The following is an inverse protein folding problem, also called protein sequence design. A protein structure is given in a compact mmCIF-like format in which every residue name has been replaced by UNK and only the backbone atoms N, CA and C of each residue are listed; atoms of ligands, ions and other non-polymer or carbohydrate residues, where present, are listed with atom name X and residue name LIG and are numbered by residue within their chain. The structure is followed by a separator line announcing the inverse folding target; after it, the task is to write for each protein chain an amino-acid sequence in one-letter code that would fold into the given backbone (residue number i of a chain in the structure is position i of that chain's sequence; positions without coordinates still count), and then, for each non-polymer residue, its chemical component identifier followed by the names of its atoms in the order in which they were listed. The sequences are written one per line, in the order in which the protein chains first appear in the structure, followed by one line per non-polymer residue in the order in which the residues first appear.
data_IF_332736341034
#
_entry.id   IF_332736341034
#
_cell.length_a   1.000
_cell.length_b   1.000
_cell.length_c   1.000
_cell.angle_alpha   90.00
_cell.angle_beta   90.00
_cell.angle_gamma   90.00
#
_symmetry.space_group_name_H-M   'P 1'
#
loop_
_entity.id
_entity.type
_entity.pdbx_description
1 polymer ?
#
# COMPACT_ATOMS: atom_id res chain seq x y z
N UNK A 1 -72.89 18.86 13.66
CA UNK A 1 -71.58 18.77 12.86
C UNK A 1 -70.90 18.34 13.74
N UNK A 2 -70.03 17.19 14.15
CA UNK A 2 -68.71 17.26 14.75
C UNK A 2 -67.77 17.27 13.82
N UNK A 3 -66.50 18.10 14.30
CA UNK A 3 -65.00 18.32 14.02
C UNK A 3 -64.81 17.00 13.92
N UNK A 4 -63.84 16.25 13.25
CA UNK A 4 -62.80 15.10 13.89
C UNK A 4 -61.95 15.76 13.80
N UNK A 5 -60.66 16.21 14.46
CA UNK A 5 -59.50 16.47 14.43
C UNK A 5 -58.25 15.33 13.84
N UNK A 6 -58.16 14.87 12.91
CA UNK A 6 -56.57 13.88 13.24
C UNK A 6 -55.38 14.65 13.04
N UNK A 7 -54.76 14.29 14.43
CA UNK A 7 -53.63 14.39 14.60
C UNK A 7 -52.59 14.00 13.77
N UNK A 8 -52.12 14.33 13.05
CA UNK A 8 -50.90 13.23 12.64
C UNK A 8 -49.65 13.68 13.29
N UNK A 9 -49.29 12.73 14.19
CA UNK A 9 -48.09 12.52 14.83
C UNK A 9 -46.89 12.43 13.16
N UNK A 10 -46.02 13.32 13.06
CA UNK A 10 -44.82 13.57 12.25
C UNK A 10 -43.76 12.52 13.10
N UNK A 11 -43.12 11.39 12.73
CA UNK A 11 -42.27 11.22 13.16
C UNK A 11 -41.10 11.57 12.68
N UNK A 12 -40.54 12.66 13.22
CA UNK A 12 -39.40 13.19 12.87
C UNK A 12 -38.07 11.85 13.17
N UNK A 13 -37.55 10.83 12.14
CA UNK A 13 -36.70 10.23 12.66
C UNK A 13 -35.19 10.90 12.48
N UNK A 14 -34.74 11.41 13.12
CA UNK A 14 -33.46 12.11 13.42
C UNK A 14 -32.67 11.22 13.05
N UNK A 15 -32.32 11.02 11.71
CA UNK A 15 -30.90 10.55 10.55
C UNK A 15 -29.34 11.32 12.15
N UNK A 16 -29.11 11.09 12.79
CA UNK A 16 -27.70 10.94 13.34
C UNK A 16 -26.85 10.26 12.50
N UNK A 17 -26.68 10.92 11.61
CA UNK A 17 -25.56 10.50 10.89
C UNK A 17 -24.19 10.43 11.93
N UNK A 18 -24.23 9.55 12.75
CA UNK A 18 -22.82 9.01 12.75
C UNK A 18 -21.62 9.53 12.10
N UNK A 19 -20.76 10.34 12.06
CA UNK A 19 -19.53 10.83 11.53
C UNK A 19 -19.10 8.81 11.68
N UNK A 20 -18.50 8.38 10.74
CA UNK A 20 -17.70 6.68 10.89
C UNK A 20 -16.32 7.42 11.05
N UNK A 21 -16.24 6.81 12.38
CA UNK A 21 -14.90 7.40 13.10
C UNK A 21 -13.56 6.71 11.96
N UNK A 22 -12.73 7.83 11.78
CA UNK A 22 -12.08 7.69 10.70
C UNK A 22 -10.84 6.24 11.48
N UNK A 23 -10.75 5.17 10.47
CA UNK A 23 -9.55 4.34 10.81
C UNK A 23 -8.76 3.65 9.98
N UNK A 24 -7.71 2.91 10.01
CA UNK A 24 -7.27 2.01 9.52
C UNK A 24 -7.16 0.35 9.79
N UNK A 25 -7.72 0.11 10.49
CA UNK A 25 -8.66 -1.28 11.26
C UNK A 25 -9.23 -1.51 11.18
N UNK A 26 -10.17 -3.05 10.19
CA UNK A 26 -11.64 -3.15 9.96
C UNK A 26 -11.46 -4.44 10.67
N UNK A 27 -12.54 -4.87 10.69
CA UNK A 27 -12.96 -6.39 11.14
C UNK A 27 -14.04 -6.62 10.03
N UNK A 28 -13.59 -8.02 9.60
CA UNK A 28 -14.16 -8.66 8.46
C UNK A 28 -14.73 -10.34 9.24
N UNK A 29 -16.38 -9.75 8.58
CA UNK A 29 -16.89 -11.59 8.78
C UNK A 29 -17.56 -11.98 7.78
N UNK A 30 -17.94 -13.17 7.62
CA UNK A 30 -18.51 -13.64 6.68
C UNK A 30 -19.27 -15.17 7.07
N UNK A 31 -20.11 -15.79 6.24
CA UNK A 31 -20.71 -16.88 6.58
C UNK A 31 -19.73 -17.79 5.93
N UNK A 32 -19.73 -19.22 6.94
CA UNK A 32 -18.77 -20.21 6.72
C UNK A 32 -17.15 -19.68 6.86
N UNK A 33 -16.62 -18.35 7.55
CA UNK A 33 -14.97 -18.05 7.76
C UNK A 33 -15.09 -17.64 8.81
N UNK A 34 -14.01 -17.79 9.27
CA UNK A 34 -13.62 -16.98 10.60
C UNK A 34 -13.57 -15.89 10.81
N UNK A 35 -13.96 -15.08 11.64
CA UNK A 35 -13.61 -13.59 12.05
C UNK A 35 -12.25 -13.17 12.05
N UNK A 36 -11.92 -11.99 10.81
CA UNK A 36 -10.66 -11.77 10.44
C UNK A 36 -10.80 -10.17 10.30
N UNK A 37 -9.42 -9.48 10.17
CA UNK A 37 -9.12 -8.01 10.47
C UNK A 37 -8.10 -7.67 9.24
N UNK A 38 -8.78 -6.05 8.57
CA UNK A 38 -7.67 -5.66 7.82
C UNK A 38 -7.24 -4.67 8.64
N UNK A 39 -6.00 -4.41 8.03
CA UNK A 39 -5.10 -3.12 8.50
C UNK A 39 -4.31 -2.38 7.25
N UNK A 40 -4.84 -1.36 7.17
CA UNK A 40 -3.85 -0.54 6.25
C UNK A 40 -2.57 0.19 6.70
N UNK A 41 -1.75 -0.10 5.81
CA UNK A 41 -0.53 -0.17 6.10
C UNK A 41 0.36 1.08 5.56
N UNK A 42 1.64 2.13 5.58
CA UNK A 42 2.41 2.46 5.04
C UNK A 42 3.91 2.04 5.28
N UNK A 43 4.44 1.60 3.83
CA UNK A 43 5.22 0.54 4.11
C UNK A 43 6.55 1.26 4.60
N UNK A 44 6.58 2.99 4.59
CA UNK A 44 7.82 3.34 5.30
C UNK A 44 7.38 4.70 5.29
N UNK A 45 7.53 4.78 7.00
CA UNK A 45 6.91 6.31 7.78
C UNK A 45 7.99 6.81 8.90
N UNK A 46 7.98 8.39 8.90
CA UNK A 46 8.92 9.04 9.74
C UNK A 46 8.70 8.32 11.05
N UNK A 47 9.69 7.90 12.05
CA UNK A 47 9.31 7.57 13.13
C UNK A 47 8.18 8.97 14.20
N UNK A 48 8.28 9.90 14.14
CA UNK A 48 7.83 11.35 14.48
C UNK A 48 6.27 11.44 14.02
N UNK A 49 5.56 10.39 12.90
CA UNK A 49 4.26 9.95 12.40
C UNK A 49 4.29 8.65 13.09
N UNK A 50 4.84 7.96 13.11
CA UNK A 50 4.55 6.40 13.42
C UNK A 50 3.89 6.14 14.57
N UNK A 51 2.51 5.47 14.50
CA UNK A 51 1.93 5.13 15.61
C UNK A 51 1.45 3.51 15.17
N UNK A 52 2.14 3.16 16.68
CA UNK A 52 1.39 1.52 17.09
C UNK A 52 0.76 0.76 18.20
N UNK A 53 -0.45 1.57 17.87
CA UNK A 53 -1.29 1.40 18.84
C UNK A 53 -1.78 -0.15 19.42
N UNK A 54 -1.45 0.08 21.27
CA UNK A 54 -2.44 -1.31 21.70
C UNK A 54 -3.35 -2.12 21.60
N UNK A 55 -4.43 -1.22 20.59
CA UNK A 55 -5.13 -1.96 20.15
C UNK A 55 -4.71 -2.63 18.87
N UNK A 56 -4.30 -2.17 18.02
CA UNK A 56 -3.80 -2.64 16.85
C UNK A 56 -2.78 -3.82 17.45
N UNK A 57 -2.07 -4.10 18.23
CA UNK A 57 -1.07 -5.38 18.58
C UNK A 57 -2.15 -6.41 19.39
N UNK A 58 -2.83 -6.34 20.14
CA UNK A 58 -4.02 -6.88 20.61
C UNK A 58 -4.99 -7.56 19.37
N UNK A 59 -5.19 -7.16 18.77
CA UNK A 59 -5.82 -7.06 17.36
C UNK A 59 -5.15 -8.16 16.75
N UNK A 60 -3.80 -7.62 16.41
CA UNK A 60 -2.83 -9.53 15.72
C UNK A 60 -3.09 -10.25 16.56
N UNK A 61 -2.95 -9.97 17.91
CA UNK A 61 -3.18 -11.71 18.97
C UNK A 61 -3.89 -12.12 19.20
N UNK A 62 -5.33 -11.90 17.87
CA UNK A 62 -6.60 -12.75 18.16
C UNK A 62 -6.38 -13.41 16.81
N UNK A 63 -5.85 -13.45 15.90
CA UNK A 63 -5.64 -13.97 14.27
C UNK A 63 -4.55 -15.09 14.65
N UNK A 64 -4.70 -16.10 13.80
CA UNK A 64 -4.70 -17.33 13.89
C UNK A 64 -2.98 -17.23 12.79
N UNK A 65 -3.18 -16.41 12.07
CA UNK A 65 -2.04 -15.65 11.16
C UNK A 65 -1.97 -14.07 10.76
N UNK A 66 -0.83 -13.68 9.77
CA UNK A 66 -0.15 -12.47 9.53
C UNK A 66 -0.31 -12.52 7.94
N UNK A 67 -1.14 -11.89 7.56
CA UNK A 67 -0.97 -12.07 6.10
C UNK A 67 -0.51 -10.73 5.54
N UNK A 68 0.26 -10.99 5.01
CA UNK A 68 0.89 -9.33 4.18
C UNK A 68 0.64 -9.35 2.45
N UNK A 69 1.14 -8.16 1.91
CA UNK A 69 1.28 -8.48 0.55
C UNK A 69 1.38 -9.47 -0.44
N UNK A 70 2.80 -9.31 0.15
CA UNK A 70 3.98 -10.74 -0.39
C UNK A 70 4.25 -11.53 0.97
N UNK A 71 4.45 -12.56 0.23
CA UNK A 71 5.34 -13.88 1.42
C UNK A 71 6.63 -13.71 1.53
N UNK A 72 7.64 -13.98 1.97
CA UNK A 72 9.03 -14.35 2.35
C UNK A 72 9.74 -13.21 2.06
N UNK A 73 8.91 -11.56 2.90
CA UNK A 73 9.53 -10.67 2.78
C UNK A 73 11.44 -10.74 2.91
N UNK A 74 11.56 -11.12 3.76
CA UNK A 74 13.16 -12.06 4.33
C UNK A 74 13.83 -12.89 3.56
N UNK A 75 13.56 -13.12 2.20
CA UNK A 75 14.52 -13.89 1.52
C UNK A 75 15.18 -12.67 0.21
N UNK A 76 16.04 -12.48 0.92
CA UNK A 76 16.46 -11.04 0.51
C UNK A 76 17.47 -11.81 -0.72
N UNK A 77 18.43 -12.80 -1.29
CA UNK A 77 18.72 -13.63 -2.06
C UNK A 77 18.15 -13.83 -3.53
N UNK A 78 16.66 -13.87 -2.90
CA UNK A 78 15.39 -13.96 -4.43
C UNK A 78 15.35 -12.48 -4.50
N UNK A 79 14.79 -11.42 -3.54
CA UNK A 79 14.52 -10.12 -4.20
C UNK A 79 15.60 -9.82 -4.91
N UNK A 80 17.20 -9.59 -4.22
CA UNK A 80 18.11 -9.17 -5.53
C UNK A 80 17.97 -9.77 -6.74
N UNK A 81 18.42 -10.90 -6.41
CA UNK A 81 18.10 -11.57 -8.36
C UNK A 81 16.81 -11.14 -8.78
N UNK A 82 15.45 -10.74 -9.04
CA UNK A 82 14.73 -10.30 -9.25
C UNK A 82 14.64 -9.04 -9.63
N UNK A 83 15.73 -8.17 -9.13
CA UNK A 83 16.01 -6.58 -9.50
C UNK A 83 17.13 -6.30 -10.57
N UNK A 84 17.45 -7.55 -10.96
CA UNK A 84 18.65 -7.69 -12.00
C UNK A 84 18.20 -7.54 -13.05
N UNK A 85 18.55 -7.09 -14.25
CA UNK A 85 18.55 -7.70 -15.78
C UNK A 85 18.94 -8.67 -16.17
N UNK A 86 18.48 -9.55 -17.03
CA UNK A 86 18.59 -10.48 -17.20
C UNK A 86 19.71 -10.54 -18.28
N UNK A 87 19.94 -9.24 -19.11
CA UNK A 87 20.90 -9.28 -19.94
C UNK A 87 20.95 -7.50 -20.49
N UNK A 88 22.04 -7.04 -20.61
CA UNK A 88 22.24 -5.50 -21.05
C UNK A 88 22.73 -4.21 -19.92
N UNK A 89 21.91 -3.16 -20.68
CA UNK A 89 22.51 -2.47 -19.42
C UNK A 89 21.01 -1.28 -19.30
N UNK A 90 20.86 -1.17 -17.92
CA UNK A 90 19.54 -0.12 -17.99
C UNK A 90 19.29 1.44 -18.39
N UNK A 91 20.68 1.81 -18.62
CA UNK A 91 21.09 3.57 -18.87
C UNK A 91 20.38 2.84 -20.69
N UNK A 92 20.77 2.17 -20.97
CA UNK A 92 20.52 1.98 -22.48
C UNK A 92 19.01 2.30 -23.64
N UNK A 93 18.06 1.62 -22.18
CA UNK A 93 16.56 2.28 -22.31
C UNK A 93 15.83 3.43 -22.26
N UNK A 94 17.09 4.35 -22.08
CA UNK A 94 16.70 5.95 -22.30
C UNK A 94 17.63 6.74 -23.43
N UNK A 95 17.19 8.08 -23.61
CA UNK A 95 18.04 9.14 -24.11
C UNK A 95 19.19 9.14 -23.75
N UNK A 96 20.43 9.77 -24.40
CA UNK A 96 21.82 10.34 -23.81
C UNK A 96 21.50 10.85 -22.58
N UNK A 97 20.23 12.24 -22.88
CA UNK A 97 19.89 13.12 -21.99
C UNK A 97 19.46 12.69 -20.97
N UNK A 98 18.31 11.42 -21.19
CA UNK A 98 17.61 10.91 -19.78
C UNK A 98 18.65 9.98 -18.86
N UNK A 99 19.53 9.55 -19.63
CA UNK A 99 20.49 8.68 -18.97
C UNK A 99 21.49 9.68 -17.97
N UNK A 100 22.24 10.91 -18.97
CA UNK A 100 22.63 11.93 -17.77
C UNK A 100 22.23 12.16 -16.97
N UNK A 101 21.27 12.52 -17.21
CA UNK A 101 20.09 12.77 -15.76
C UNK A 101 20.18 12.14 -14.41
N UNK A 102 19.33 10.96 -15.24
CA UNK A 102 18.86 10.02 -13.90
C UNK A 102 20.59 9.71 -13.28
N UNK A 103 21.62 9.41 -13.62
CA UNK A 103 22.87 9.30 -13.37
C UNK A 103 23.50 10.18 -12.55
N UNK A 104 23.32 11.74 -12.84
CA UNK A 104 24.05 12.90 -12.49
C UNK A 104 22.56 12.99 -11.23
N UNK A 105 21.36 12.84 -10.69
CA UNK A 105 20.48 12.49 -9.87
C UNK A 105 20.57 11.54 -9.01
N UNK A 106 20.58 10.47 -9.44
CA UNK A 106 21.21 9.50 -8.72
C UNK A 106 22.40 8.99 -7.66
N UNK A 107 23.06 9.38 -8.29
CA UNK A 107 24.86 9.45 -7.87
C UNK A 107 24.35 10.50 -6.75
N UNK A 108 23.65 11.89 -7.35
CA UNK A 108 24.39 13.03 -6.14
C UNK A 108 22.98 12.51 -4.91
N UNK A 109 22.08 11.82 -4.90
CA UNK A 109 21.20 11.40 -3.96
C UNK A 109 21.50 10.06 -3.05
N UNK A 110 22.67 9.67 -3.30
CA UNK A 110 23.67 8.39 -2.95
C UNK A 110 25.05 8.72 -2.25
N UNK A 111 25.77 10.09 -2.71
CA UNK A 111 26.73 10.50 -2.24
C UNK A 111 27.79 9.92 -2.95
N UNK A 112 27.69 9.40 -4.41
CA UNK A 112 28.72 8.41 -5.40
C UNK A 112 29.01 9.59 -6.17
N UNK A 113 30.33 8.79 -7.01
CA UNK A 113 30.60 9.57 -8.43
C UNK A 113 29.90 8.78 -9.16
N UNK A 114 29.80 9.48 -10.42
CA UNK A 114 28.72 8.98 -11.37
C UNK A 114 28.65 8.25 -12.13
N UNK A 115 30.08 7.75 -12.76
CA UNK A 115 31.11 6.45 -13.22
C UNK A 115 30.81 5.26 -12.19
N UNK A 116 30.95 5.66 -10.64
CA UNK A 116 30.42 4.33 -9.75
C UNK A 116 28.93 3.87 -9.34
N UNK A 117 27.79 5.06 -9.98
CA UNK A 117 26.64 4.80 -10.06
C UNK A 117 26.09 4.14 -11.29
N UNK A 118 26.82 5.01 -12.36
CA UNK A 118 26.65 4.46 -13.54
C UNK A 118 26.86 2.38 -13.16
N UNK A 119 27.87 2.21 -13.01
CA UNK A 119 28.84 1.21 -12.87
C UNK A 119 27.47 0.19 -12.24
N UNK A 120 27.09 0.23 -10.50
CA UNK A 120 26.29 -0.16 -9.80
C UNK A 120 25.06 -0.35 -10.35
N UNK A 121 24.64 0.49 -10.52
CA UNK A 121 23.46 0.01 -11.52
C UNK A 121 22.60 -0.39 -12.85
N UNK A 122 23.98 -0.09 -13.57
CA UNK A 122 23.48 -0.67 -14.94
C UNK A 122 23.25 -2.24 -15.44
N UNK A 123 23.13 -2.79 -15.01
CA UNK A 123 22.26 -4.03 -14.23
C UNK A 123 21.59 -4.55 -13.72
N UNK A 124 20.82 -3.33 -13.46
CA UNK A 124 19.70 -3.44 -12.42
C UNK A 124 18.35 -2.82 -13.52
N UNK A 125 17.36 -3.40 -12.83
CA UNK A 125 15.84 -3.25 -13.63
C UNK A 125 15.28 -1.41 -13.41
N UNK A 126 14.69 -0.96 -14.61
CA UNK A 126 14.66 0.57 -14.40
C UNK A 126 13.60 0.37 -13.55
N UNK A 127 12.82 0.06 -12.38
CA UNK A 127 12.54 -0.25 -11.35
C UNK A 127 12.60 -0.07 -10.05
N UNK A 128 14.29 -0.19 -10.08
CA UNK A 128 15.15 0.01 -8.95
C UNK A 128 16.15 1.66 -9.13
N UNK A 129 15.88 2.39 -10.30
CA UNK A 129 15.55 3.38 -9.94
C UNK A 129 14.60 4.17 -9.27
N UNK A 130 13.60 4.04 -10.00
CA UNK A 130 12.83 4.60 -9.29
C UNK A 130 12.63 4.40 -8.03
N UNK A 131 12.84 2.94 -7.10
CA UNK A 131 13.09 2.89 -5.54
C UNK A 131 14.37 3.97 -5.15
N UNK A 132 15.19 4.30 -6.11
CA UNK A 132 16.66 5.03 -5.19
C UNK A 132 15.69 6.53 -5.12
N UNK A 133 14.46 7.28 -5.83
CA UNK A 133 13.63 8.59 -5.64
C UNK A 133 13.16 8.51 -4.63
N UNK A 134 12.32 7.12 -3.99
CA UNK A 134 11.21 7.03 -3.07
C UNK A 134 12.26 6.45 -1.97
N UNK A 135 13.63 5.81 -1.76
CA UNK A 135 14.71 5.87 -0.57
C UNK A 135 15.61 7.29 0.05
N UNK A 136 15.30 7.73 -1.03
CA UNK A 136 15.93 9.58 -0.99
C UNK A 136 14.89 10.50 -0.01
N UNK A 137 13.73 10.09 -0.55
CA UNK A 137 12.50 10.83 0.37
C UNK A 137 12.41 10.72 2.14
N UNK A 138 13.21 8.75 2.23
CA UNK A 138 12.80 8.64 3.57
C UNK A 138 14.45 9.16 4.42
N UNK A 139 14.16 9.16 5.31
CA UNK A 139 14.96 9.80 6.79
C UNK A 139 15.79 8.41 7.39
N UNK A 140 17.17 8.29 7.89
CA UNK A 140 17.53 7.19 8.63
C UNK A 140 16.70 6.87 9.26
N UNK A 141 15.29 7.64 9.85
CA UNK A 141 14.26 6.93 11.26
C UNK A 141 13.11 6.80 10.72
N UNK A 142 13.12 6.17 9.38
CA UNK A 142 11.76 6.07 9.06
C UNK A 142 11.32 4.24 9.66
N UNK A 143 10.25 4.48 10.33
CA UNK A 143 9.38 3.06 10.51
C UNK A 143 8.90 1.86 9.83
N UNK A 144 9.10 0.72 9.53
CA UNK A 144 7.82 0.15 8.92
C UNK A 144 6.79 -0.81 9.43
N UNK A 145 5.50 -0.46 9.22
CA UNK A 145 4.74 -1.50 9.86
C UNK A 145 4.47 -2.80 9.72
N UNK A 146 4.95 -3.00 8.16
CA UNK A 146 4.68 -4.68 7.81
C UNK A 146 6.50 -5.09 8.35
N UNK A 147 7.19 -4.48 9.03
CA UNK A 147 8.83 -5.17 9.59
C UNK A 147 8.45 -5.39 11.54
N UNK A 148 7.32 -4.64 12.13
CA UNK A 148 7.12 -4.54 13.25
C UNK A 148 5.84 -5.81 13.28
N UNK A 149 4.93 -5.63 12.16
CA UNK A 149 3.89 -6.40 12.65
C UNK A 149 4.44 -8.16 12.19
N UNK A 150 5.53 -8.39 11.54
CA UNK A 150 6.06 -9.87 11.43
C UNK A 150 6.92 -9.78 12.64
N UNK A 151 7.58 -9.03 13.31
CA UNK A 151 8.49 -9.39 14.38
C UNK A 151 7.11 -9.79 15.57
N UNK A 152 6.09 -8.96 15.74
CA UNK A 152 5.06 -9.56 16.80
C UNK A 152 4.75 -10.50 16.37
N UNK A 153 4.56 -11.07 14.90
CA UNK A 153 3.53 -12.42 14.76
C UNK A 153 4.68 -13.53 15.26
N UNK A 154 6.13 -13.25 14.87
CA UNK A 154 6.99 -13.85 15.08
C UNK A 154 7.09 -14.18 16.79
N UNK A 155 7.04 -13.30 17.36
CA UNK A 155 6.95 -13.51 18.75
C UNK A 155 5.77 -14.02 19.27
N UNK A 156 4.45 -14.05 19.11
CA UNK A 156 3.29 -14.58 18.98
C UNK A 156 3.33 -16.31 18.09
N UNK A 157 4.41 -16.16 17.51
CA UNK A 157 4.89 -17.48 16.74
C UNK A 157 3.53 -17.76 15.59
N UNK A 158 2.84 -16.62 14.98
CA UNK A 158 2.02 -16.50 14.28
C UNK A 158 2.74 -16.95 13.05
N UNK A 159 2.11 -17.52 12.15
CA UNK A 159 2.35 -18.09 10.72
C UNK A 159 2.42 -16.50 9.90
N UNK A 160 3.07 -16.14 9.16
CA UNK A 160 3.12 -15.16 7.64
C UNK A 160 3.09 -15.44 6.67
N UNK A 161 1.75 -15.05 5.34
CA UNK A 161 1.76 -15.41 4.41
C UNK A 161 1.71 -13.86 3.94
N UNK A 162 1.47 -14.66 2.35
CA UNK A 162 1.16 -13.44 1.37
C UNK A 162 -0.35 -13.62 0.29
N UNK A 163 -0.63 -12.32 0.26
CA UNK A 163 -1.87 -12.27 -0.32
C UNK A 163 -1.31 -12.64 -1.94
N UNK A 164 -0.32 -12.69 -2.65
CA UNK A 164 1.00 -12.82 -3.78
C UNK A 164 1.85 -12.75 -3.61
N UNK A 165 2.71 -13.63 -4.59
CA UNK A 165 4.18 -13.68 -4.17
C UNK A 165 4.67 -12.66 -4.77
N UNK A 166 6.01 -12.69 -4.26
CA UNK A 166 7.45 -11.64 -4.67
C UNK A 166 7.58 -11.44 -6.67
N UNK A 167 7.20 -12.58 -6.61
CA UNK A 167 7.26 -12.61 -8.21
C UNK A 167 5.96 -12.06 -9.51
N UNK A 168 5.47 -12.06 -8.87
CA UNK A 168 3.92 -11.57 -9.48
C UNK A 168 3.86 -10.27 -9.02
N UNK A 169 4.21 -9.35 -8.02
CA UNK A 169 4.49 -7.70 -7.88
C UNK A 169 5.40 -7.47 -8.26
N UNK A 170 6.42 -8.07 -8.84
CA UNK A 170 7.98 -7.85 -9.56
C UNK A 170 7.26 -7.44 -11.24
N UNK A 171 7.02 -8.26 -11.26
CA UNK A 171 6.46 -8.78 -12.67
C UNK A 171 5.55 -7.61 -13.27
N UNK A 172 4.42 -7.10 -12.28
CA UNK A 172 3.97 -5.88 -12.59
C UNK A 172 4.46 -4.69 -13.30
N UNK A 173 5.84 -4.21 -12.28
CA UNK A 173 6.91 -3.53 -13.14
C UNK A 173 7.36 -4.01 -14.46
N UNK A 174 7.51 -5.13 -14.28
CA UNK A 174 8.28 -5.62 -15.80
C UNK A 174 7.11 -5.45 -16.90
N UNK A 175 6.14 -5.46 -16.65
CA UNK A 175 4.99 -5.18 -17.87
C UNK A 175 4.08 -3.74 -17.97
N UNK A 176 4.66 -3.00 -16.66
CA UNK A 176 4.75 -1.39 -17.24
C UNK A 176 5.35 -1.28 -18.37
N UNK A 177 4.54 -0.26 -19.23
CA UNK A 177 4.60 0.36 -20.59
C UNK A 177 6.49 0.94 -20.12
N UNK A 178 7.74 0.76 -21.31
CA UNK A 178 9.17 1.61 -20.88
C UNK A 178 8.67 3.04 -20.43
N UNK A 179 7.48 3.99 -21.87
CA UNK A 179 7.58 4.99 -21.36
C UNK A 179 7.31 5.48 -19.90
N UNK A 180 6.05 5.05 -19.27
CA UNK A 180 5.63 5.07 -18.04
C UNK A 180 6.55 5.00 -17.14
N UNK A 181 7.68 4.06 -16.89
CA UNK A 181 8.83 4.21 -16.08
C UNK A 181 9.71 4.73 -16.08
N UNK A 182 9.82 5.49 -17.33
CA UNK A 182 10.95 6.50 -17.47
C UNK A 182 10.25 7.84 -16.91
N UNK A 183 9.26 8.00 -17.24
CA UNK A 183 8.47 9.00 -16.66
C UNK A 183 8.07 9.47 -15.19
N UNK A 184 7.97 7.98 -14.48
CA UNK A 184 7.96 8.09 -13.08
C UNK A 184 9.25 8.58 -12.74
N UNK A 185 10.55 7.99 -13.25
CA UNK A 185 11.73 8.98 -12.70
C UNK A 185 12.08 9.88 -13.11
N UNK A 186 11.48 10.51 -14.68
CA UNK A 186 12.08 12.21 -14.83
C UNK A 186 11.39 12.89 -14.25
N UNK A 187 9.89 12.45 -13.70
CA UNK A 187 9.04 13.35 -13.19
C UNK A 187 9.50 13.15 -11.41
N UNK A 188 10.21 12.46 -10.80
CA UNK A 188 10.82 12.76 -9.39
C UNK A 188 12.49 13.70 -10.00
N UNK A 189 12.70 13.65 -11.08
CA UNK A 189 13.71 14.78 -11.25
C UNK A 189 13.68 15.73 -11.37
N UNK A 190 12.50 15.83 -12.32
CA UNK A 190 12.34 17.36 -13.15
C UNK A 190 11.16 18.26 -11.62
N UNK A 191 10.85 18.07 -10.51
CA UNK A 191 9.71 17.94 -9.63
C UNK A 191 10.23 17.31 -8.51
N UNK A 192 11.26 17.60 -7.48
CA UNK A 192 11.20 16.96 -6.40
C UNK A 192 10.37 17.60 -5.07
N UNK A 193 10.13 18.98 -5.13
CA UNK A 193 9.49 19.16 -4.48
C UNK A 193 8.14 18.76 -4.25
N UNK A 194 7.40 18.53 -5.68
CA UNK A 194 6.16 17.81 -6.18
C UNK A 194 6.55 16.24 -5.14
N UNK A 195 7.05 15.55 -5.42
CA UNK A 195 6.92 14.31 -4.90
C UNK A 195 7.19 14.32 -2.75
N UNK A 196 7.91 15.31 -2.83
CA UNK A 196 7.89 15.61 -0.90
C UNK A 196 6.70 15.86 -0.56
N UNK A 197 5.56 16.93 -1.59
CA UNK A 197 4.38 17.34 -1.25
C UNK A 197 3.35 16.21 -1.14
N UNK A 198 3.56 15.40 -2.41
CA UNK A 198 3.21 14.46 -2.31
C UNK A 198 3.24 13.62 -0.91
N UNK A 199 4.17 12.83 -0.84
CA UNK A 199 4.39 12.49 0.55
C UNK A 199 4.44 13.18 1.74
N UNK A 200 4.03 14.45 1.81
CA UNK A 200 3.69 15.03 3.44
C UNK A 200 2.09 14.91 3.09
N UNK A 201 1.67 15.01 2.30
CA UNK A 201 -0.31 14.56 2.48
C UNK A 201 -0.44 13.08 2.67
N UNK A 202 0.25 12.06 1.91
CA UNK A 202 -0.04 10.88 1.88
C UNK A 202 -0.05 10.90 3.61
N UNK A 203 1.32 11.10 4.54
CA UNK A 203 1.21 11.47 5.64
C UNK A 203 0.51 11.74 6.47
N UNK A 204 0.50 12.95 5.92
CA UNK A 204 -1.02 13.50 7.13
C UNK A 204 -2.52 12.75 6.75
N UNK A 205 -2.97 12.48 5.69
CA UNK A 205 -4.19 11.35 5.06
C UNK A 205 -3.73 10.03 6.05
N UNK A 206 -2.54 9.52 6.34
CA UNK A 206 -2.28 8.30 7.02
C UNK A 206 -2.72 8.37 8.35
N UNK A 207 -2.11 9.77 9.08
CA UNK A 207 -2.04 10.09 10.57
C UNK A 207 -3.42 10.73 10.61
N UNK A 208 -4.42 10.98 10.07
CA UNK A 208 -5.80 11.53 10.10
C UNK A 208 -6.69 10.13 9.59
N UNK A 209 -6.14 8.76 9.43
CA UNK A 209 -6.51 7.31 9.16
C UNK A 209 -8.10 7.65 7.98
N UNK A 210 -7.69 8.64 7.23
CA UNK A 210 -8.45 8.58 5.92
C UNK A 210 -8.18 7.99 4.66
N UNK A 211 -8.68 6.63 4.53
CA UNK A 211 -8.83 5.76 3.79
C UNK A 211 -9.39 6.25 2.14
N UNK A 212 -10.10 7.03 2.23
CA UNK A 212 -10.65 7.37 0.58
C UNK A 212 -10.05 8.63 0.64
N UNK A 213 -9.50 9.81 1.27
CA UNK A 213 -7.92 10.79 0.65
C UNK A 213 -7.28 9.84 0.43
N UNK A 214 -6.33 9.02 1.26
CA UNK A 214 -5.43 8.14 0.78
C UNK A 214 -5.41 7.14 -0.33
N UNK A 215 -6.46 6.33 -0.68
CA UNK A 215 -6.72 6.11 -2.43
C UNK A 215 -6.84 6.82 -2.90
N UNK A 216 -7.59 8.10 -2.86
CA UNK A 216 -7.60 9.21 -4.19
C UNK A 216 -6.38 9.41 -4.13
N UNK A 217 -5.55 10.10 -3.52
CA UNK A 217 -4.39 10.77 -3.67
C UNK A 217 -3.09 9.95 -4.73
N UNK A 218 -3.19 8.10 -3.57
CA UNK A 218 -2.76 7.53 -4.25
C UNK A 218 -3.15 7.08 -6.04
N UNK A 219 -3.97 7.27 -6.55
CA UNK A 219 -4.58 7.00 -7.87
C UNK A 219 -4.62 7.97 -8.68
N UNK A 220 -4.71 9.39 -8.14
CA UNK A 220 -4.60 10.99 -8.75
C UNK A 220 -3.22 11.09 -8.70
N UNK A 221 -2.03 10.51 -8.04
CA UNK A 221 -0.70 10.73 -8.51
C UNK A 221 -0.35 10.63 -9.72
N UNK A 222 0.72 11.54 -10.18
CA UNK A 222 1.32 11.49 -11.59
C UNK A 222 2.56 10.51 -11.55
N UNK A 223 3.04 10.25 -10.59
CA UNK A 223 3.58 8.73 -9.82
C UNK A 223 2.99 7.21 -10.35
N UNK A 224 1.28 6.86 -10.59
CA UNK A 224 0.69 5.95 -11.24
C UNK A 224 0.57 6.21 -12.09
N UNK A 225 0.39 8.15 -13.14
CA UNK A 225 0.44 8.36 -14.02
C UNK A 225 -0.46 7.55 -15.23
N UNK A 226 -1.87 6.58 -14.70
CA UNK A 226 -3.06 6.12 -15.76
C UNK A 226 -2.49 4.37 -15.27
N UNK A 227 -1.53 3.62 -14.54
CA UNK A 227 -1.41 2.54 -14.11
C UNK A 227 -2.08 2.27 -12.99
N UNK A 228 -2.83 2.62 -12.32
CA UNK A 228 -3.99 2.45 -11.28
C UNK A 228 -4.12 1.06 -11.54
N UNK A 229 -4.79 0.89 -12.56
CA UNK A 229 -5.48 -0.77 -12.76
C UNK A 229 -4.14 -1.96 -12.41
N UNK A 230 -3.17 -1.55 -13.15
CA UNK A 230 -2.12 -2.41 -13.05
C UNK A 230 -1.52 -2.80 -11.59
N UNK A 231 -1.21 -1.56 -10.76
CA UNK A 231 -0.60 -1.40 -9.62
C UNK A 231 -1.28 -1.59 -8.77
N UNK A 232 -2.67 -1.46 -8.86
CA UNK A 232 -3.90 -1.24 -7.34
C UNK A 232 -4.88 -2.56 -8.05
N UNK A 233 -5.99 -2.03 -8.80
CA UNK A 233 -7.05 -2.80 -9.17
C UNK A 233 -7.39 -4.09 -9.51
N UNK A 234 -6.02 -4.38 -9.96
CA UNK A 234 -6.22 -5.61 -10.54
C UNK A 234 -5.54 -6.94 -9.69
N UNK A 235 -4.49 -6.40 -8.55
CA UNK A 235 -4.09 -6.98 -7.09
C UNK A 235 -5.21 -7.09 -6.20
N UNK A 236 -6.02 -5.68 -6.23
CA UNK A 236 -7.26 -5.97 -5.12
C UNK A 236 -8.26 -6.91 -5.54
N UNK A 237 -8.46 -7.05 -7.02
CA UNK A 237 -9.47 -8.61 -7.47
C UNK A 237 -9.14 -9.56 -6.80
N UNK A 238 -7.72 -9.33 -7.44
CA UNK A 238 -6.88 -11.11 -7.05
C UNK A 238 -6.84 -11.69 -5.61
N UNK A 239 -6.65 -10.53 -4.67
CA UNK A 239 -6.80 -11.08 -3.04
C UNK A 239 -8.07 -11.33 -2.80
N UNK A 240 -9.39 -10.64 -3.41
CA UNK A 240 -10.72 -11.33 -2.31
C UNK A 240 -10.35 -12.97 -2.77
N UNK A 241 -10.33 -13.54 -3.86
CA UNK A 241 -10.43 -14.88 -3.39
C UNK A 241 -9.32 -15.88 -2.89
N UNK A 242 -8.28 -15.40 -2.45
CA UNK A 242 -7.06 -15.29 -1.81
C UNK A 242 -7.58 -15.59 -0.29
N UNK A 243 -7.58 -13.90 0.03
CA UNK A 243 -8.27 -13.38 1.21
C UNK A 243 -9.50 -14.62 2.28
N UNK A 244 -10.57 -14.62 1.29
CA UNK A 244 -11.49 -15.91 1.34
C UNK A 244 -10.90 -17.02 1.58
N UNK A 245 -10.13 -17.88 1.03
CA UNK A 245 -9.53 -19.13 1.10
C UNK A 245 -9.02 -19.25 2.48
N UNK A 246 -8.07 -18.64 2.51
CA UNK A 246 -7.59 -18.32 4.30
C UNK A 246 -8.91 -17.92 5.62
N UNK A 247 -9.57 -17.59 5.17
CA UNK A 247 -10.68 -17.31 6.03
C UNK A 247 -11.73 -18.31 6.46
N UNK A 248 -11.83 -19.08 5.29
CA UNK A 248 -11.86 -20.73 5.64
C UNK A 248 -11.94 -21.70 6.59
N UNK A 249 -10.26 -21.77 6.82
CA UNK A 249 -10.06 -21.87 7.88
C UNK A 249 -9.46 -21.33 9.38
N UNK A 250 -8.82 -20.28 8.66
CA UNK A 250 -8.03 -19.53 9.91
C UNK A 250 -8.76 -18.11 10.11
N UNK A 251 -8.45 -17.54 11.34
CA UNK A 251 -8.82 -15.81 11.47
C UNK A 251 -7.14 -15.36 11.29
N UNK A 252 -7.66 -14.20 10.26
CA UNK A 252 -6.12 -13.42 9.55
C UNK A 252 -6.03 -12.28 9.99
N UNK A 253 -5.24 -11.94 10.16
CA UNK A 253 -4.90 -10.03 9.99
C UNK A 253 -3.71 -9.99 8.85
N UNK A 254 -5.11 -9.24 8.18
CA UNK A 254 -4.54 -8.92 7.11
C UNK A 254 -4.04 -7.62 6.99
N UNK A 255 -2.87 -6.80 6.26
CA UNK A 255 -2.00 -5.93 6.19
C UNK A 255 -1.34 -5.76 5.10
N UNK A 256 -2.11 -4.83 4.28
CA UNK A 256 -1.99 -3.88 2.60
C UNK A 256 -1.75 -2.69 2.75
N UNK A 257 -1.46 -2.28 1.44
CA UNK A 257 -0.83 -0.93 1.76
C UNK A 257 -2.38 -0.03 1.64
N UNK A 258 -2.22 1.06 2.68
CA UNK A 258 -3.55 1.76 2.81
C UNK A 258 -4.38 2.30 1.34
N UNK A 259 -3.66 2.54 0.68
CA UNK A 259 -4.27 2.87 -0.73
C UNK A 259 -4.53 1.85 -1.11
N UNK A 260 -4.21 0.88 -1.07
CA UNK A 260 -5.78 -0.68 -1.62
C UNK A 260 -6.95 -0.48 -1.13
N UNK A 261 -7.13 -0.01 0.29
CA UNK A 261 -8.62 0.22 1.09
C UNK A 261 -9.85 0.60 0.30
N UNK A 262 -9.48 1.86 0.20
CA UNK A 262 -10.76 3.23 0.05
C UNK A 262 -10.95 2.74 -1.70
N UNK A 263 -11.84 3.61 -2.03
CA UNK A 263 -13.04 3.63 -2.96
C UNK A 263 -13.90 2.52 -3.93
N UNK A 264 -13.84 2.36 -4.39
CA UNK A 264 -15.06 1.54 -5.45
C UNK A 264 -13.91 0.26 -5.46
N UNK A 265 -13.37 0.40 -6.12
CA UNK A 265 -12.30 -0.36 -6.31
C UNK A 265 -11.19 -1.03 -5.13
N UNK A 266 -11.83 -0.62 -4.11
CA UNK A 266 -10.77 -0.65 -3.07
C UNK A 266 -10.99 -2.51 -2.34
N UNK A 267 -10.19 -2.93 -1.29
CA UNK A 267 -10.01 -3.90 -0.92
C UNK A 267 -11.62 -3.70 0.32
N UNK A 268 -11.90 -3.00 0.55
CA UNK A 268 -13.07 -2.72 1.64
C UNK A 268 -14.32 -2.98 0.31
N UNK A 269 -14.30 -2.65 -0.38
CA UNK A 269 -15.76 -2.30 -1.35
C UNK A 269 -15.60 -3.98 -1.85
N UNK A 270 -14.55 -4.14 -2.30
CA UNK A 270 -14.69 -5.44 -2.90
C UNK A 270 -14.76 -6.84 -2.06
N UNK A 271 -14.68 -6.64 -1.19
CA UNK A 271 -15.48 -7.45 0.37
C UNK A 271 -16.59 -7.43 0.08
N UNK A 272 -16.75 -6.34 0.53
CA UNK A 272 -18.76 -6.13 0.93
C UNK A 272 -19.20 -6.66 -0.20
N UNK A 273 -18.88 -6.30 -1.45
CA UNK A 273 -19.34 -7.51 -2.44
C UNK A 273 -19.25 -8.64 -2.45
N UNK A 274 -18.45 -9.18 -2.08
CA UNK A 274 -18.34 -10.68 -2.18
C UNK A 274 -18.52 -11.31 -0.69
N UNK A 275 -20.08 -10.25 -0.05
CA UNK A 275 -21.08 -10.86 0.85
C UNK A 275 -20.36 -10.40 2.64
N UNK A 276 -18.78 -10.13 2.53
CA UNK A 276 -18.49 -9.85 3.83
C UNK A 276 -19.16 -8.45 4.66
N UNK A 277 -19.45 -8.69 5.92
CA UNK A 277 -19.04 -7.91 6.65
C UNK A 277 -18.18 -6.98 7.17
N UNK A 278 -17.73 -5.57 6.61
CA UNK A 278 -16.30 -4.95 6.84
C UNK A 278 -16.59 -3.95 7.90
N UNK A 279 -16.59 -3.68 8.83
CA UNK A 279 -16.78 -2.81 9.86
C UNK A 279 -15.70 -1.82 10.98
N UNK A 280 -15.48 -0.95 10.77
CA UNK A 280 -14.43 -0.18 11.29
C UNK A 280 -14.15 -0.64 12.55
N UNK A 281 -12.68 -0.41 13.11
CA UNK A 281 -12.79 -0.63 14.58
C UNK A 281 -11.77 0.42 14.95
N UNK A 282 -12.29 1.57 16.24
CA UNK A 282 -11.67 2.84 16.44
C UNK A 282 -10.46 2.21 17.16
N UNK A 283 -9.03 3.10 17.17
CA UNK A 283 -8.06 2.98 18.06
C UNK A 283 -7.48 4.34 18.18
#
# INVERSE_FOLDING_TARGET
MKAVFTFILSFFVAYFGFGQEKTLLFSIKGKDTKPSFLFGTVHMIADTAYYFPTKLEKTLGKADQLVLEIDNIGDRAKAQKMLLLDSGNVFDQFTPEQADSIVQWGSSLLGMKPEAFKKSFSGMKPFVLVQIGVQAMMNAHSKSYEMDLMSKAGANKQPVRGLESMESQFAIFDNLKPEVLTEMIMEGIRHPEKAAETQQELVALYVAKDVEGLAKLIVESEDIAGSAEELLYRRNRNWIPVMTDYMKTQSCFFAVGAGHLGGDQGVIQLLKDAGYTVTPIAY
#
